data_IF_484881288816
#
_entry.id   IF_484881288816
#
_cell.length_a   1.000
_cell.length_b   1.000
_cell.length_c   1.000
_cell.angle_alpha   90.00
_cell.angle_beta   90.00
_cell.angle_gamma   90.00
#
_symmetry.space_group_name_H-M   'P 1'
#
loop_
_entity.id
_entity.type
_entity.pdbx_description
1 polymer ?
#
# COMPACT_ATOMS: atom_id res chain seq x y z
N UNK A 1 9.35 27.22 6.26
CA UNK A 1 9.21 26.45 4.96
C UNK A 1 10.58 27.12 4.74
N UNK A 2 11.71 25.84 4.56
CA UNK A 2 12.64 25.87 3.92
C UNK A 2 12.59 24.75 2.22
N UNK A 3 13.21 25.57 1.61
CA UNK A 3 13.17 24.68 -0.20
C UNK A 3 13.64 23.45 -0.07
N UNK A 4 12.78 22.43 -0.61
CA UNK A 4 13.39 21.15 -0.56
C UNK A 4 14.81 21.14 -1.12
N UNK A 5 16.20 20.05 -0.58
CA UNK A 5 17.73 20.44 -1.73
C UNK A 5 17.42 19.74 -2.24
N UNK A 6 17.96 19.72 -3.72
CA UNK A 6 17.84 19.61 -5.09
C UNK A 6 17.96 17.46 -4.37
N UNK A 7 17.22 17.08 -5.46
CA UNK A 7 17.62 15.96 -5.95
C UNK A 7 18.78 15.11 -5.73
N UNK A 8 19.88 15.14 -5.18
CA UNK A 8 21.47 15.10 -5.85
C UNK A 8 21.56 13.32 -6.17
N UNK A 9 22.20 12.83 -6.85
CA UNK A 9 22.37 11.19 -7.35
C UNK A 9 22.42 10.51 -6.53
N UNK A 10 22.36 10.23 -4.95
CA UNK A 10 21.95 9.44 -4.32
C UNK A 10 20.13 9.30 -3.85
N UNK A 11 19.58 9.93 -4.84
CA UNK A 11 18.21 10.25 -4.84
C UNK A 11 17.45 9.79 -6.05
N UNK A 12 17.93 8.81 -7.15
CA UNK A 12 17.27 8.30 -7.95
C UNK A 12 17.31 7.16 -7.82
N UNK A 13 17.41 6.30 -6.72
CA UNK A 13 17.36 5.05 -6.27
C UNK A 13 15.98 4.53 -5.55
N UNK A 14 15.21 3.30 -6.35
CA UNK A 14 13.98 2.98 -5.83
C UNK A 14 13.99 1.34 -5.48
N UNK A 15 13.49 1.52 -4.10
CA UNK A 15 13.52 -0.09 -3.63
C UNK A 15 12.25 -0.87 -4.03
N UNK A 16 12.06 -2.10 -4.51
CA UNK A 16 11.20 -2.96 -4.93
C UNK A 16 11.15 -3.37 -3.72
N UNK A 17 10.21 -3.82 -2.92
CA UNK A 17 10.07 -4.42 -1.54
C UNK A 17 9.56 -6.14 -1.94
N UNK A 18 10.33 -7.20 -2.38
CA UNK A 18 10.09 -8.20 -2.71
C UNK A 18 10.56 -9.23 -1.73
N UNK A 19 10.09 -10.40 -1.33
CA UNK A 19 8.95 -11.01 -2.44
C UNK A 19 7.34 -10.82 -2.07
N UNK A 20 7.33 -10.40 -0.80
CA UNK A 20 6.02 -10.61 -0.35
C UNK A 20 5.16 -10.07 -1.12
N UNK A 21 5.06 -8.43 -1.57
CA UNK A 21 4.56 -7.32 -2.11
C UNK A 21 3.96 -8.11 -3.56
N UNK A 22 4.57 -8.75 -4.27
CA UNK A 22 4.79 -8.75 -6.00
C UNK A 22 4.56 -10.70 -6.18
N UNK A 23 4.45 -11.20 -4.88
CA UNK A 23 4.33 -12.65 -5.38
C UNK A 23 2.81 -13.07 -5.41
N UNK A 24 1.90 -12.34 -5.28
CA UNK A 24 0.50 -12.52 -5.54
C UNK A 24 0.03 -11.25 -6.60
N UNK A 25 0.62 -11.07 -7.96
CA UNK A 25 -0.25 -10.30 -8.37
C UNK A 25 -0.81 -11.13 -9.94
N UNK A 26 -1.71 -10.29 -9.95
CA UNK A 26 -2.93 -10.84 -11.58
C UNK A 26 -1.58 -10.45 -12.12
N UNK A 27 -1.40 -11.09 -13.77
CA UNK A 27 -0.79 -11.44 -14.63
C UNK A 27 -0.32 -10.06 -15.28
N UNK A 28 -1.68 -9.56 -15.47
CA UNK A 28 -1.90 -7.89 -16.49
C UNK A 28 -1.76 -7.07 -15.45
N UNK A 29 -1.44 -6.51 -14.20
CA UNK A 29 -0.99 -5.90 -13.51
C UNK A 29 0.83 -5.91 -13.12
N UNK A 30 1.53 -7.05 -13.24
CA UNK A 30 2.79 -7.72 -13.06
C UNK A 30 3.13 -6.94 -14.26
N UNK A 31 2.34 -7.42 -15.34
CA UNK A 31 3.01 -6.83 -16.84
C UNK A 31 3.07 -5.74 -17.04
N UNK A 32 2.05 -4.82 -16.46
CA UNK A 32 1.96 -3.25 -16.55
C UNK A 32 3.17 -2.41 -15.74
N UNK A 33 3.43 -3.03 -14.48
CA UNK A 33 4.17 -2.73 -13.48
C UNK A 33 6.00 -2.75 -13.75
N UNK A 34 6.10 -4.43 -14.57
CA UNK A 34 6.90 -4.86 -14.90
C UNK A 34 7.76 -3.55 -16.64
N UNK A 35 6.70 -3.38 -17.16
CA UNK A 35 7.12 -1.79 -18.21
C UNK A 35 7.80 -0.59 -17.40
N UNK A 36 6.80 -0.79 -16.96
CA UNK A 36 6.66 1.13 -15.34
C UNK A 36 8.59 0.69 -14.81
N UNK A 37 8.84 -0.48 -14.20
CA UNK A 37 9.49 -0.45 -13.96
C UNK A 37 10.69 0.08 -15.45
N UNK A 38 10.55 -0.82 -16.17
CA UNK A 38 11.97 -0.68 -17.20
C UNK A 38 11.87 1.00 -18.09
N UNK A 39 11.02 1.47 -17.98
CA UNK A 39 10.35 3.12 -18.69
C UNK A 39 11.39 3.67 -17.42
N UNK A 40 11.20 3.42 -15.70
CA UNK A 40 12.13 4.32 -15.04
C UNK A 40 13.52 3.84 -14.57
N UNK A 41 13.73 2.71 -15.64
CA UNK A 41 15.33 3.02 -15.45
C UNK A 41 16.21 3.23 -16.72
N UNK A 42 15.06 3.26 -17.99
CA UNK A 42 15.52 4.27 -19.08
C UNK A 42 15.54 5.58 -18.68
N UNK A 43 15.02 5.91 -17.97
CA UNK A 43 15.10 7.56 -17.37
C UNK A 43 15.63 7.37 -16.15
N UNK A 44 17.05 6.34 -16.46
CA UNK A 44 17.89 6.52 -15.38
C UNK A 44 18.13 6.76 -13.59
N UNK A 45 16.64 5.86 -13.35
CA UNK A 45 16.45 5.53 -11.72
C UNK A 45 16.70 3.70 -11.63
N UNK A 46 17.59 3.64 -10.63
CA UNK A 46 18.04 3.07 -10.56
C UNK A 46 16.94 1.79 -9.34
N UNK A 47 16.52 0.74 -9.99
CA UNK A 47 15.33 0.40 -9.29
C UNK A 47 16.38 -1.35 -8.65
N UNK A 48 16.23 -1.49 -7.07
CA UNK A 48 16.85 -2.62 -6.18
C UNK A 48 16.25 -2.99 -5.42
N UNK A 49 16.50 -4.23 -4.96
CA UNK A 49 15.46 -5.55 -4.06
C UNK A 49 15.82 -4.60 -2.59
N UNK A 50 14.00 -4.58 -1.84
CA UNK A 50 14.26 -3.60 -0.75
C UNK A 50 13.30 -4.55 -0.07
N UNK A 51 13.61 -5.86 0.45
CA UNK A 51 12.33 -6.80 1.20
C UNK A 51 12.17 -5.86 2.48
N UNK A 52 11.08 -5.75 2.87
CA UNK A 52 10.37 -5.45 4.02
C UNK A 52 10.00 -6.91 5.24
N UNK A 53 11.28 -6.78 5.74
CA UNK A 53 10.97 -8.03 7.11
C UNK A 53 9.67 -8.02 7.92
N UNK A 54 9.17 -8.57 7.87
CA UNK A 54 7.42 -9.21 8.65
C UNK A 54 6.36 -8.43 7.86
N UNK A 55 6.92 -8.50 6.65
CA UNK A 55 5.25 -7.83 5.99
C UNK A 55 4.21 -8.88 5.71
N UNK A 56 4.60 -9.83 6.47
CA UNK A 56 3.35 -10.55 5.88
C UNK A 56 2.66 -10.77 7.60
N UNK A 57 2.82 -10.24 8.29
CA UNK A 57 2.01 -10.08 9.61
C UNK A 57 0.98 -8.65 9.43
N UNK A 58 1.50 -8.31 8.69
CA UNK A 58 1.00 -7.08 8.30
C UNK A 58 -0.32 -6.99 8.30
N UNK A 59 -1.41 -7.65 7.89
CA UNK A 59 -2.50 -7.96 7.74
C UNK A 59 -3.38 -8.17 8.73
N UNK A 60 -2.90 -9.14 9.57
CA UNK A 60 -3.11 -9.58 11.28
C UNK A 60 -2.68 -8.23 12.07
N UNK A 61 -1.94 -7.25 12.00
CA UNK A 61 -1.39 -6.32 12.48
C UNK A 61 -2.13 -5.32 12.44
N UNK A 62 -2.55 -4.63 11.28
CA UNK A 62 -3.38 -4.04 10.79
C UNK A 62 -5.40 -4.16 11.13
N UNK A 63 -5.81 -5.58 10.91
CA UNK A 63 -7.02 -5.89 11.66
C UNK A 63 -7.20 -5.26 12.52
N UNK A 64 -6.70 -5.88 14.01
CA UNK A 64 -6.56 -5.44 15.34
C UNK A 64 -6.53 -4.32 15.53
N UNK A 65 -5.84 -3.31 15.12
CA UNK A 65 -5.78 -2.08 15.05
C UNK A 65 -7.33 -1.40 14.82
N UNK A 66 -7.54 -1.72 13.32
CA UNK A 66 -8.38 -1.11 12.40
C UNK A 66 -9.96 -1.44 12.99
N UNK A 67 -10.01 -2.58 13.42
CA UNK A 67 -11.16 -3.10 13.89
C UNK A 67 -11.58 -2.29 15.43
N UNK A 68 -10.80 -1.84 16.58
CA UNK A 68 -10.23 -1.81 17.82
C UNK A 68 -10.80 0.42 17.61
N UNK A 69 -10.28 0.60 16.82
CA UNK A 69 -10.15 2.13 16.56
C UNK A 69 -11.42 2.59 15.79
N UNK A 70 -11.77 1.86 14.95
CA UNK A 70 -12.72 2.21 14.60
C UNK A 70 -14.23 1.67 15.13
N UNK A 71 -14.41 0.93 15.70
CA UNK A 71 -15.37 0.12 16.48
C UNK A 71 -15.76 1.73 17.35
N UNK A 72 -14.14 2.35 18.34
CA UNK A 72 -14.35 3.39 19.11
C UNK A 72 -15.01 4.60 18.34
N UNK A 73 -14.53 5.08 17.69
CA UNK A 73 -14.76 6.28 16.88
C UNK A 73 -16.15 6.24 16.22
N UNK A 74 -17.03 5.37 15.79
CA UNK A 74 -18.15 5.00 15.33
C UNK A 74 -19.36 4.71 16.57
N UNK A 75 -18.95 4.79 18.02
CA UNK A 75 -19.53 3.83 18.66
C UNK A 75 -21.17 5.24 18.95
N UNK A 76 -21.13 6.31 18.76
CA UNK A 76 -22.31 6.73 19.26
C UNK A 76 -23.26 6.53 17.33
N UNK A 77 -22.76 6.98 16.66
CA UNK A 77 -23.07 6.59 15.30
C UNK A 77 -23.98 5.23 15.85
N UNK A 78 -23.05 4.24 15.74
CA UNK A 78 -23.74 2.92 15.41
C UNK A 78 -24.93 2.75 16.60
N UNK A 79 -24.99 3.09 17.76
CA UNK A 79 -26.19 3.18 19.15
C UNK A 79 -27.16 3.97 18.35
N UNK A 80 -27.02 5.28 17.44
CA UNK A 80 -28.27 6.28 16.97
C UNK A 80 -28.60 5.88 16.06
N UNK A 81 -28.14 5.67 15.18
CA UNK A 81 -28.35 5.45 13.46
C UNK A 81 -27.26 4.02 12.94
N UNK A 82 -27.80 3.11 12.95
CA UNK A 82 -27.01 1.99 12.84
C UNK A 82 -27.72 1.34 11.11
N UNK A 83 -28.91 2.15 10.93
CA UNK A 83 -29.37 1.45 9.80
C UNK A 83 -28.22 2.66 8.37
N UNK A 84 -27.47 3.46 8.76
CA UNK A 84 -26.99 4.21 8.05
C UNK A 84 -25.46 2.95 7.52
N UNK A 85 -24.92 2.59 7.71
CA UNK A 85 -24.16 1.36 7.82
C UNK A 85 -24.47 0.30 6.86
N UNK A 86 -23.78 -0.05 5.73
CA UNK A 86 -23.90 -1.42 5.14
C UNK A 86 -24.18 -2.47 5.62
N UNK A 87 -24.86 -3.29 5.82
CA UNK A 87 -24.30 -4.57 6.87
C UNK A 87 -23.28 -5.20 7.10
N UNK A 88 -22.31 -5.04 5.81
CA UNK A 88 -20.93 -5.18 5.91
C UNK A 88 -19.88 -4.59 6.88
N UNK A 89 -20.12 -3.62 6.73
CA UNK A 89 -19.38 -2.26 7.47
C UNK A 89 -19.97 -2.31 9.11
N UNK A 90 -21.03 -2.14 9.33
CA UNK A 90 -21.89 -2.56 10.49
C UNK A 90 -21.14 -3.48 11.62
N UNK A 91 -21.54 -4.70 10.84
CA UNK A 91 -20.98 -6.04 11.54
C UNK A 91 -19.15 -6.06 11.46
N UNK A 92 -18.15 -5.29 10.65
CA UNK A 92 -16.88 -4.79 11.11
C UNK A 92 -16.96 -4.24 12.40
N UNK A 93 -17.65 -3.17 12.21
CA UNK A 93 -17.61 -1.58 13.31
C UNK A 93 -18.20 -2.52 14.52
N UNK A 94 -19.18 -3.18 15.21
CA UNK A 94 -19.46 -4.18 15.88
C UNK A 94 -18.04 -5.40 16.17
N UNK A 95 -17.72 -5.77 15.22
CA UNK A 95 -16.80 -6.92 15.75
C UNK A 95 -15.90 -6.45 16.09
N UNK A 96 -15.46 -5.10 16.24
CA UNK A 96 -14.28 -4.49 16.65
C UNK A 96 -14.30 -4.32 18.27
N UNK A 97 -15.29 -4.13 18.69
CA UNK A 97 -15.77 -3.92 20.41
C UNK A 97 -15.19 -5.46 21.49
N UNK A 98 -15.22 -6.51 20.47
CA UNK A 98 -14.59 -7.57 20.64
C UNK A 98 -12.97 -8.14 20.81
N UNK A 99 -12.63 -7.01 20.12
CA UNK A 99 -10.77 -7.44 20.30
C UNK A 99 -10.41 -7.06 21.51
N UNK A 100 -9.68 -7.96 22.21
CA UNK A 100 -9.01 -7.50 23.66
C UNK A 100 -7.90 -6.61 23.59
N UNK A 101 -8.15 -6.52 24.82
CA UNK A 101 -6.50 -5.36 25.63
C UNK A 101 -5.88 -5.86 24.80
N UNK A 102 -5.07 -7.24 25.14
CA UNK A 102 -3.85 -7.91 24.90
C UNK A 102 -3.83 -7.86 23.42
N UNK A 103 -4.64 -7.93 22.32
CA UNK A 103 -4.31 -8.24 21.07
C UNK A 103 -3.59 -6.94 20.69
N UNK A 104 -4.70 -5.65 21.45
CA UNK A 104 -4.06 -4.73 20.47
C UNK A 104 -3.07 -3.90 21.28
N UNK A 105 -2.42 -4.41 22.17
CA UNK A 105 -1.24 -4.37 22.32
C UNK A 105 -0.49 -4.82 21.59
N UNK A 106 -0.42 -6.13 21.81
CA UNK A 106 0.67 -6.81 20.57
C UNK A 106 0.42 -6.14 19.19
N UNK A 107 -0.47 -5.89 18.55
CA UNK A 107 -0.84 -5.31 17.13
C UNK A 107 0.09 -3.91 17.39
N UNK A 108 0.37 -2.89 18.48
CA UNK A 108 0.84 -1.59 18.93
C UNK A 108 2.28 -2.09 18.46
N UNK A 109 2.46 -2.98 19.04
CA UNK A 109 3.92 -3.54 19.23
C UNK A 109 4.44 -3.99 17.69
N UNK A 110 3.67 -4.66 17.05
CA UNK A 110 3.94 -5.48 15.89
C UNK A 110 3.97 -4.42 14.71
N UNK A 111 3.22 -3.08 15.21
CA UNK A 111 3.12 -1.79 14.19
C UNK A 111 4.48 -1.43 14.38
N UNK A 112 5.45 -1.17 15.31
CA UNK A 112 6.09 -0.30 15.24
C UNK A 112 7.47 -1.26 15.31
N UNK A 113 7.41 -2.94 14.93
CA UNK A 113 8.42 -3.33 14.08
C UNK A 113 8.25 -3.36 12.72
N UNK A 114 6.98 -3.41 12.00
CA UNK A 114 7.04 -3.19 11.05
C UNK A 114 6.85 -1.92 10.18
N UNK A 115 7.23 -0.27 11.35
CA UNK A 115 7.56 0.78 10.63
C UNK A 115 9.32 0.78 10.68
N UNK A 116 9.89 -0.35 11.44
CA UNK A 116 11.45 -0.08 11.83
C UNK A 116 11.61 -1.12 10.75
N UNK A 117 11.36 -2.00 9.74
CA UNK A 117 11.60 -2.78 8.61
C UNK A 117 10.69 -1.92 7.74
N UNK A 118 10.13 -0.86 7.16
CA UNK A 118 9.50 0.05 6.53
C UNK A 118 10.92 1.23 6.36
N UNK A 119 11.15 1.69 7.57
CA UNK A 119 12.49 2.16 7.47
C UNK A 119 13.86 2.00 6.97
N UNK A 120 14.43 0.83 7.37
CA UNK A 120 15.52 0.18 7.10
C UNK A 120 15.52 -0.61 5.58
N UNK A 121 14.07 -1.05 4.75
CA UNK A 121 13.45 -1.27 3.48
C UNK A 121 13.90 0.51 2.31
N UNK A 122 13.67 1.59 3.32
CA UNK A 122 13.97 3.03 2.66
C UNK A 122 15.24 3.76 2.56
N UNK A 123 16.07 2.65 3.75
CA UNK A 123 17.54 3.13 3.90
C UNK A 123 18.69 3.64 2.60
N UNK A 124 18.67 4.58 2.71
CA UNK A 124 19.84 5.29 1.34
C UNK A 124 18.32 5.12 -0.09
N UNK A 125 17.59 5.10 -0.07
CA UNK A 125 16.40 5.20 -1.54
C UNK A 125 15.72 6.38 -1.22
N UNK A 126 15.04 7.00 -2.51
CA UNK A 126 14.34 7.77 -2.57
C UNK A 126 12.86 7.49 -2.26
N UNK A 127 12.62 6.23 -2.63
CA UNK A 127 10.86 5.98 -2.17
C UNK A 127 11.20 4.33 -2.10
N UNK A 128 10.38 3.64 -1.47
CA UNK A 128 9.89 2.15 -2.02
C UNK A 128 9.03 2.34 -3.96
N UNK A 129 9.30 1.57 -4.44
CA UNK A 129 8.19 1.43 -5.49
C UNK A 129 7.59 0.06 -5.69
N UNK A 130 6.38 0.04 -6.12
CA UNK A 130 5.30 -1.30 -6.22
C UNK A 130 3.73 -0.85 -6.57
N UNK A 131 3.35 -2.05 -7.44
CA UNK A 131 1.63 -1.87 -7.80
C UNK A 131 1.32 -1.08 -6.48
N UNK A 132 -0.38 -0.14 -7.15
CA UNK A 132 -0.85 0.19 -6.05
C UNK A 132 -1.91 -1.01 -5.55
N UNK A 133 -2.11 -1.50 -6.10
CA UNK A 133 -2.74 -3.07 -6.75
C UNK A 133 -3.09 -4.06 -6.95
N UNK A 134 -2.84 -5.39 -6.59
CA UNK A 134 -2.04 -6.44 -6.69
C UNK A 134 -3.18 -7.11 -8.02
N UNK A 135 -4.75 -6.28 -8.17
CA UNK A 135 -5.15 -7.11 -9.13
C UNK A 135 -6.01 -5.61 -9.79
N UNK A 136 -6.65 -5.81 -11.39
CA UNK A 136 -7.15 -4.67 -12.01
C UNK A 136 -8.44 -4.33 -11.20
N UNK A 137 -9.27 -3.19 -11.41
CA UNK A 137 -10.79 -2.89 -11.00
C UNK A 137 -11.38 -4.37 -11.56
N UNK A 138 -11.86 -5.16 -10.15
CA UNK A 138 -12.59 -5.84 -10.39
C UNK A 138 -13.98 -5.48 -11.02
N UNK A 139 -15.07 -6.88 -11.36
CA UNK A 139 -16.49 -6.11 -11.39
C UNK A 139 -17.30 -5.90 -10.23
N UNK A 140 -18.11 -4.90 -10.43
CA UNK A 140 -19.13 -5.05 -9.68
C UNK A 140 -19.58 -5.94 -8.89
N UNK A 141 -19.98 -6.00 -7.43
CA UNK A 141 -20.30 -6.90 -6.56
C UNK A 141 -19.41 -8.44 -6.34
N UNK A 142 -18.29 -8.34 -7.14
CA UNK A 142 -17.66 -9.70 -6.41
C UNK A 142 -16.93 -9.29 -5.33
N UNK A 143 -16.83 -10.48 -5.00
CA UNK A 143 -16.46 -11.10 -3.07
C UNK A 143 -15.48 -11.77 -3.28
N UNK A 144 -14.70 -12.11 -4.78
CA UNK A 144 -13.63 -13.17 -4.36
C UNK A 144 -12.89 -12.76 -5.62
N UNK A 145 -11.60 -13.20 -6.01
CA UNK A 145 -11.09 -13.04 -7.48
C UNK A 145 -10.34 -14.55 -7.55
N UNK A 146 -9.62 -14.98 -8.73
CA UNK A 146 -8.51 -16.19 -9.00
C UNK A 146 -7.17 -15.15 -9.11
N UNK A 147 -6.48 -15.28 -8.70
CA UNK A 147 -4.94 -14.38 -8.81
C UNK A 147 -3.91 -16.00 -8.74
N UNK A 148 -3.46 -15.98 -9.47
CA UNK A 148 -2.54 -17.40 -10.17
C UNK A 148 -3.29 -18.81 -9.93
N UNK A 149 -4.26 -19.14 -10.01
CA UNK A 149 -4.62 -20.07 -9.99
C UNK A 149 -5.35 -20.31 -8.54
N UNK A 150 -5.21 -19.19 -7.61
CA UNK A 150 -5.74 -19.47 -6.06
C UNK A 150 -7.04 -18.58 -6.04
N UNK A 151 -8.31 -18.51 -5.30
CA UNK A 151 -8.57 -18.37 -5.31
C UNK A 151 -8.71 -17.62 -3.91
N UNK A 152 -8.51 -15.79 -4.10
CA UNK A 152 -8.61 -15.08 -2.72
C UNK A 152 -9.51 -14.14 -2.56
N UNK A 153 -9.70 -13.59 -1.30
CA UNK A 153 -10.88 -12.45 -1.02
C UNK A 153 -10.52 -11.56 -1.62
N UNK A 154 -11.36 -10.74 -2.49
CA UNK A 154 -11.29 -9.44 -3.01
C UNK A 154 -11.10 -8.35 -1.66
N UNK A 155 -11.53 -8.61 -1.03
CA UNK A 155 -10.97 -7.74 0.34
C UNK A 155 -9.37 -7.59 0.41
N UNK A 156 -9.52 -8.94 0.85
CA UNK A 156 -7.74 -9.11 1.30
C UNK A 156 -7.24 -9.23 0.07
N UNK A 157 -7.14 -8.94 -0.85
CA UNK A 157 -6.44 -8.98 -2.29
C UNK A 157 -5.72 -7.35 -2.56
N UNK A 158 -7.24 -6.77 -2.52
CA UNK A 158 -7.37 -4.96 -2.41
C UNK A 158 -6.44 -4.33 -1.14
N UNK A 159 -6.28 -5.49 0.17
CA UNK A 159 -5.95 -4.65 0.75
C UNK A 159 -3.76 -5.08 0.90
N UNK A 160 -3.69 -5.62 0.06
CA UNK A 160 -2.78 -6.60 0.53
C UNK A 160 -1.41 -5.32 -0.11
N UNK A 161 -1.32 -4.50 -0.60
CA UNK A 161 -0.33 -3.93 -0.82
C UNK A 161 -0.36 -2.87 -0.45
N UNK A 162 -1.02 -2.10 0.32
CA UNK A 162 -1.09 -1.27 0.86
C UNK A 162 -1.30 -0.49 2.62
N UNK A 163 -1.88 -1.72 3.15
CA UNK A 163 -2.54 -1.77 4.62
C UNK A 163 -1.71 -1.83 5.17
N UNK A 164 -0.14 -1.88 4.63
CA UNK A 164 1.17 -2.12 5.90
C UNK A 164 1.64 -0.63 5.65
N UNK A 165 1.50 0.11 4.98
CA UNK A 165 1.92 1.30 4.94
C UNK A 165 1.14 2.47 6.07
N UNK A 166 0.13 1.88 5.52
CA UNK A 166 -1.00 2.84 6.44
C UNK A 166 -1.55 2.64 8.20
N UNK A 167 -0.70 1.58 8.10
CA UNK A 167 -0.50 0.77 9.31
C UNK A 167 0.61 1.55 10.16
N UNK A 168 1.87 1.60 9.62
CA UNK A 168 2.97 2.69 10.12
C UNK A 168 3.43 3.95 9.70
N UNK A 169 2.20 4.35 8.90
CA UNK A 169 2.22 5.76 8.87
C UNK A 169 3.29 6.73 8.03
N UNK A 170 3.85 5.49 7.25
CA UNK A 170 4.77 6.01 5.76
C UNK A 170 3.78 6.90 4.81
N UNK A 171 4.36 7.91 4.67
CA UNK A 171 3.38 8.48 3.20
C UNK A 171 3.30 7.69 1.98
N UNK A 172 2.55 7.36 1.27
CA UNK A 172 2.28 7.13 0.35
C UNK A 172 1.84 7.50 -0.99
N UNK A 173 2.16 7.23 -2.19
CA UNK A 173 0.95 8.23 -3.50
C UNK A 173 1.04 6.94 -4.28
N UNK A 174 -0.27 7.23 -5.72
CA UNK A 174 0.14 6.22 -6.14
C UNK A 174 -0.33 7.68 -7.63
N UNK A 175 0.61 6.94 -8.75
CA UNK A 175 1.03 7.67 -9.91
C UNK A 175 0.37 6.65 -10.84
N UNK A 176 -0.34 7.23 -12.58
CA UNK A 176 -0.51 6.06 -13.71
C UNK A 176 0.90 5.80 -14.08
N UNK A 177 0.62 4.46 -14.19
CA UNK A 177 1.67 3.86 -14.81
C UNK A 177 1.26 2.79 -16.19
N UNK A 178 0.36 2.90 -16.27
CA UNK A 178 -0.14 2.46 -18.23
C UNK A 178 -1.67 2.14 -17.61
N UNK A 179 -2.20 1.21 -18.54
CA UNK A 179 -3.13 0.25 -18.54
C UNK A 179 -2.49 -1.22 -19.19
N UNK A 180 -3.84 -2.07 -18.62
CA UNK A 180 -3.59 -3.41 -19.17
C UNK A 180 -4.21 -3.79 -20.29
N UNK A 181 -3.88 -4.72 -20.77
CA UNK A 181 -4.51 -5.44 -22.30
C UNK A 181 -5.87 -5.08 -22.19
N UNK A 182 -6.50 -4.83 -21.32
CA UNK A 182 -8.10 -4.91 -21.43
C UNK A 182 -8.74 -3.76 -21.39
N UNK A 183 -7.25 -2.68 -20.87
CA UNK A 183 -7.79 -0.78 -20.94
C UNK A 183 -8.40 -0.57 -19.66
N UNK A 184 -7.87 -1.69 -18.64
CA UNK A 184 -7.76 -0.80 -17.17
C UNK A 184 -6.95 -0.27 -16.76
N UNK A 185 -6.42 1.06 -16.27
CA UNK A 185 -6.10 1.17 -15.53
C UNK A 185 -5.36 1.02 -14.85
N UNK A 186 -3.82 0.88 -14.37
CA UNK A 186 -2.84 0.26 -13.12
C UNK A 186 -2.05 1.96 -12.69
N UNK A 187 -1.80 1.62 -11.33
CA UNK A 187 -1.21 2.62 -10.43
C UNK A 187 -0.14 1.87 -10.18
N UNK A 188 1.03 2.85 -10.02
CA UNK A 188 2.37 2.55 -9.54
C UNK A 188 1.89 3.38 -7.71
N UNK A 189 2.71 2.86 -7.11
CA UNK A 189 2.51 3.35 -5.63
C UNK A 189 4.12 3.49 -5.04
N UNK A 190 4.47 4.86 -4.74
CA UNK A 190 5.71 5.26 -4.05
C UNK A 190 5.47 4.88 -2.72
N UNK A 191 6.09 5.25 -1.75
CA UNK A 191 6.06 5.09 -0.38
C UNK A 191 7.34 5.57 0.15
N UNK A 192 7.55 6.64 0.94
CA UNK A 192 8.29 7.33 1.30
C UNK A 192 8.70 7.66 2.88
N UNK A 193 9.72 8.25 3.16
CA UNK A 193 10.29 8.61 4.56
C UNK A 193 9.25 9.12 5.37
N UNK A 194 9.04 8.52 6.41
CA UNK A 194 7.80 9.25 7.78
C UNK A 194 8.06 10.91 7.55
N UNK A 195 7.23 11.58 8.16
CA UNK A 195 7.27 12.95 7.87
C UNK A 195 7.92 13.61 6.72
N UNK A 196 8.26 13.46 5.42
CA UNK A 196 8.88 13.67 4.92
C UNK A 196 7.71 13.88 3.25
N UNK A 197 6.83 14.20 2.91
CA UNK A 197 5.46 13.84 2.47
C UNK A 197 5.59 14.50 0.80
N UNK A 198 6.72 15.99 1.11
CA UNK A 198 6.70 17.03 0.11
C UNK A 198 8.13 16.47 -0.84
N UNK A 199 9.08 15.71 -0.15
CA UNK A 199 10.16 15.27 -0.84
C UNK A 199 9.42 13.56 -1.34
N UNK A 200 8.15 13.00 -1.16
CA UNK A 200 7.74 11.94 -1.68
C UNK A 200 7.43 12.54 -3.23
N UNK A 201 6.52 13.72 -3.09
CA UNK A 201 5.62 14.15 -3.76
C UNK A 201 6.70 14.76 -5.08
N UNK A 202 7.71 15.50 -5.06
CA UNK A 202 9.00 15.95 -5.41
C UNK A 202 9.35 14.48 -6.82
N UNK A 203 9.51 13.07 -6.06
CA UNK A 203 9.62 11.90 -6.68
C UNK A 203 8.43 11.58 -6.76
N UNK A 204 7.65 11.49 -7.02
CA UNK A 204 6.26 11.06 -7.86
C UNK A 204 6.07 12.04 -8.90
N UNK A 205 6.39 13.11 -9.09
CA UNK A 205 6.28 13.85 -10.35
C UNK A 205 7.47 13.64 -11.48
N UNK A 206 8.83 13.81 -10.70
CA UNK A 206 9.70 12.85 -11.32
C UNK A 206 9.79 11.89 -12.11
N UNK A 207 8.86 10.95 -11.53
CA UNK A 207 8.93 9.50 -11.95
C UNK A 207 7.27 9.45 -12.84
N UNK A 208 6.35 10.00 -12.18
CA UNK A 208 5.58 10.42 -13.27
C UNK A 208 5.86 10.79 -14.74
N UNK A 209 6.45 11.92 -15.26
CA UNK A 209 7.08 12.68 -15.81
C UNK A 209 8.24 11.24 -16.51
N UNK A 210 8.79 10.75 -16.13
CA UNK A 210 9.69 9.53 -16.98
C UNK A 210 8.78 8.65 -17.68
N UNK A 211 7.41 8.32 -16.54
CA UNK A 211 6.34 7.53 -17.21
C UNK A 211 5.59 8.12 -18.69
N UNK A 212 5.70 9.29 -19.05
CA UNK A 212 5.34 10.03 -19.90
C UNK A 212 3.98 10.33 -19.14
N UNK A 213 3.96 10.75 -18.17
CA UNK A 213 2.20 11.58 -17.80
C UNK A 213 2.14 12.55 -18.63
N UNK A 214 0.75 12.47 -19.83
CA UNK A 214 -0.06 13.35 -20.26
C UNK A 214 -0.87 13.82 -19.42
#
# INVERSE_FOLDING_TARGET
GGDPAPINGAAQTLGCPRPYFLDRLDDAVRSVFERALSRLTDADWTVEDAPVQHAHDAATIYLHLVLSEAATVHTAALEQQPQDYTPAVRLRLELGRYVQAEDYVRAQHGRAVLGRAVDAALAGRAALVLPSLAIPAPPLGATAVDVGGQTESLRAIMLRLTQLFSTTGHPAVSIPCGLTSTGLPCGLQLVGHRHRTCQLLDVAEACETALGGD
#
